data_IF_826086609471
#
_entry.id   IF_826086609471
#
_cell.length_a   1.000
_cell.length_b   1.000
_cell.length_c   1.000
_cell.angle_alpha   90.00
_cell.angle_beta   90.00
_cell.angle_gamma   90.00
#
_symmetry.space_group_name_H-M   'P 1'
#
loop_
_entity.id
_entity.type
_entity.pdbx_description
1 polymer ?
#
# COMPACT_ATOMS: atom_id res chain seq x y z
N UNK A 1 4.19 -18.66 -15.04
CA UNK A 1 5.32 -18.06 -15.12
C UNK A 1 5.75 -16.71 -16.14
N UNK A 2 4.56 -16.88 -17.24
CA UNK A 2 5.03 -15.95 -18.54
C UNK A 2 4.32 -14.78 -17.98
N UNK A 3 3.20 -14.65 -17.07
CA UNK A 3 1.94 -13.95 -16.86
C UNK A 3 3.14 -12.87 -15.85
N UNK A 4 3.49 -13.52 -14.89
CA UNK A 4 4.30 -13.02 -14.25
C UNK A 4 5.37 -11.80 -14.43
N UNK A 5 6.21 -12.40 -15.42
CA UNK A 5 7.13 -11.73 -16.58
C UNK A 5 6.24 -10.22 -16.96
N UNK A 6 5.27 -10.60 -17.49
CA UNK A 6 4.40 -9.12 -18.10
C UNK A 6 3.74 -8.46 -17.08
N UNK A 7 3.53 -9.05 -16.07
CA UNK A 7 3.32 -8.10 -14.68
C UNK A 7 4.23 -6.98 -14.42
N UNK A 8 5.53 -7.81 -13.78
CA UNK A 8 6.86 -7.50 -13.61
C UNK A 8 7.25 -6.29 -14.24
N UNK A 9 6.98 -6.80 -15.80
CA UNK A 9 7.46 -5.80 -17.28
C UNK A 9 6.52 -4.38 -17.19
N UNK A 10 5.23 -4.39 -16.65
CA UNK A 10 3.81 -3.92 -17.07
C UNK A 10 3.81 -2.46 -15.72
N UNK A 11 4.40 -3.18 -14.41
CA UNK A 11 4.64 -2.65 -13.11
C UNK A 11 5.85 -1.76 -13.32
N UNK A 12 6.43 -1.95 -13.92
CA UNK A 12 8.15 -1.16 -14.33
C UNK A 12 7.87 -0.29 -15.26
N UNK A 13 6.86 -0.60 -16.20
CA UNK A 13 6.73 0.26 -17.55
C UNK A 13 5.93 1.38 -17.16
N UNK A 14 5.08 0.98 -16.33
CA UNK A 14 3.70 1.85 -15.90
C UNK A 14 4.29 2.97 -15.08
N UNK A 15 5.74 3.11 -14.01
CA UNK A 15 6.36 4.03 -13.75
C UNK A 15 7.18 4.55 -14.20
N UNK A 16 7.59 3.80 -15.32
CA UNK A 16 8.80 5.08 -15.95
C UNK A 16 7.85 6.09 -17.31
N UNK A 17 6.34 5.87 -17.03
CA UNK A 17 5.29 6.66 -17.84
C UNK A 17 5.59 7.97 -16.84
N UNK A 18 5.09 7.78 -15.10
CA UNK A 18 4.73 8.83 -14.64
C UNK A 18 6.33 9.47 -14.42
N UNK A 19 7.24 9.32 -14.33
CA UNK A 19 8.31 10.24 -14.67
C UNK A 19 8.91 10.96 -15.68
N UNK A 20 8.30 10.41 -17.00
CA UNK A 20 8.20 11.04 -18.64
C UNK A 20 7.31 12.18 -18.51
N UNK A 21 5.77 11.71 -17.83
CA UNK A 21 4.99 12.97 -18.20
C UNK A 21 5.19 14.06 -17.17
N UNK A 22 6.25 13.71 -16.12
CA UNK A 22 6.52 14.82 -14.88
C UNK A 22 7.71 15.31 -15.94
N UNK A 23 8.33 15.29 -17.08
CA UNK A 23 9.87 15.72 -17.75
C UNK A 23 8.83 16.30 -18.98
N UNK A 24 8.12 15.50 -19.62
CA UNK A 24 6.95 16.52 -20.67
C UNK A 24 6.39 17.78 -20.39
N UNK A 25 6.08 17.60 -18.78
CA UNK A 25 5.20 18.87 -18.32
C UNK A 25 6.24 20.05 -18.48
N UNK A 26 7.47 19.72 -18.27
CA UNK A 26 8.15 21.11 -18.44
C UNK A 26 8.64 21.52 -19.56
N UNK A 27 8.26 20.77 -20.67
CA UNK A 27 9.04 21.08 -22.18
C UNK A 27 7.60 22.44 -23.11
N UNK A 28 6.74 22.12 -22.60
CA UNK A 28 5.53 22.76 -23.89
C UNK A 28 5.44 24.03 -23.11
N UNK A 29 6.32 24.86 -23.32
CA UNK A 29 5.94 26.42 -23.27
C UNK A 29 6.44 27.01 -24.56
N UNK A 30 5.98 27.22 -25.84
CA UNK A 30 6.64 27.92 -27.26
C UNK A 30 6.40 26.67 -28.13
N UNK A 31 5.07 26.90 -28.57
CA UNK A 31 4.80 26.45 -30.35
C UNK A 31 2.83 25.88 -30.45
N UNK A 32 2.55 26.89 -31.75
CA UNK A 32 1.50 27.12 -32.25
C UNK A 32 0.46 25.91 -31.96
N UNK A 33 -0.74 26.25 -32.16
CA UNK A 33 -2.05 25.71 -33.47
C UNK A 33 -1.88 24.39 -34.20
N UNK A 34 -1.90 23.42 -34.27
CA UNK A 34 -3.20 22.57 -34.86
C UNK A 34 -4.28 22.00 -33.56
N UNK A 35 -5.50 22.04 -33.83
CA UNK A 35 -6.18 21.47 -33.18
C UNK A 35 -7.34 20.55 -33.90
N UNK A 36 -7.09 18.90 -33.63
CA UNK A 36 -8.12 17.82 -34.11
C UNK A 36 -8.84 17.77 -32.82
N UNK A 37 -9.99 17.78 -32.32
CA UNK A 37 -10.60 17.65 -32.25
C UNK A 37 -10.73 16.16 -31.18
N UNK A 38 -9.80 15.48 -30.46
CA UNK A 38 -10.26 14.01 -29.94
C UNK A 38 -11.35 14.58 -28.80
N UNK A 39 -12.49 13.83 -28.93
CA UNK A 39 -13.19 13.71 -28.13
C UNK A 39 -12.92 13.89 -26.91
N UNK A 40 -13.03 14.33 -25.47
CA UNK A 40 -12.62 13.67 -24.18
C UNK A 40 -13.06 12.05 -23.82
N UNK A 41 -12.98 11.54 -23.36
CA UNK A 41 -13.21 10.14 -23.25
C UNK A 41 -13.70 10.40 -21.93
N UNK A 42 -15.42 10.52 -21.25
CA UNK A 42 -16.00 10.85 -20.62
C UNK A 42 -16.44 9.67 -19.83
N UNK A 43 -15.24 8.82 -19.47
CA UNK A 43 -15.48 7.57 -18.56
C UNK A 43 -15.08 8.11 -17.45
N UNK A 44 -16.15 7.81 -16.07
CA UNK A 44 -16.43 8.29 -14.70
C UNK A 44 -14.95 7.27 -14.21
N UNK A 45 -14.09 8.35 -13.60
CA UNK A 45 -13.02 7.91 -12.74
C UNK A 45 -13.09 9.11 -11.47
N UNK A 46 -11.76 7.80 -10.62
CA UNK A 46 -11.83 8.52 -9.00
C UNK A 46 -10.15 8.00 -9.14
N UNK A 47 -9.22 8.93 -8.72
CA UNK A 47 -7.90 9.31 -8.10
C UNK A 47 -7.81 9.66 -7.33
N UNK A 48 -6.94 9.06 -6.18
CA UNK A 48 -6.79 9.81 -5.12
C UNK A 48 -5.23 9.67 -5.33
N UNK A 49 -4.19 10.71 -3.98
CA UNK A 49 -2.64 10.50 -4.22
C UNK A 49 -2.65 11.19 -2.63
N UNK A 50 -2.07 10.33 -1.97
CA UNK A 50 -1.62 11.16 -0.28
C UNK A 50 -0.18 11.77 -0.40
N UNK A 51 0.22 13.10 -0.40
CA UNK A 51 1.86 13.74 -0.37
C UNK A 51 1.85 14.14 0.63
N UNK A 52 3.10 14.88 0.70
CA UNK A 52 3.09 16.08 1.95
C UNK A 52 3.22 15.84 3.19
N UNK A 53 3.92 14.65 3.82
CA UNK A 53 3.75 14.60 4.81
C UNK A 53 4.25 15.71 6.12
N UNK A 54 3.58 16.21 6.94
CA UNK A 54 3.92 17.18 7.71
C UNK A 54 3.74 16.86 9.28
N UNK A 55 4.41 17.34 9.63
CA UNK A 55 4.24 17.22 11.28
C UNK A 55 3.48 18.60 11.46
N UNK A 56 2.38 18.29 12.18
CA UNK A 56 1.36 19.17 13.09
C UNK A 56 1.30 19.07 14.22
N UNK A 57 0.78 20.10 14.97
CA UNK A 57 0.55 19.98 16.54
C UNK A 57 2.18 20.53 17.34
N UNK A 58 2.14 20.38 18.72
CA UNK A 58 2.76 21.05 19.34
C UNK A 58 3.41 20.31 20.32
N UNK A 59 4.65 19.88 20.99
CA UNK A 59 5.00 19.05 21.53
C UNK A 59 4.42 17.38 22.19
N UNK A 60 4.36 16.70 22.71
CA UNK A 60 3.62 15.66 22.57
C UNK A 60 2.72 15.00 22.25
N UNK A 61 1.87 15.87 21.69
CA UNK A 61 0.04 16.08 20.71
C UNK A 61 0.96 15.95 18.96
N UNK A 62 1.85 15.93 18.95
CA UNK A 62 2.49 16.03 17.50
C UNK A 62 2.37 15.07 16.54
N UNK A 63 1.84 15.29 15.57
CA UNK A 63 1.40 14.42 15.06
C UNK A 63 1.79 14.39 13.37
N UNK A 64 2.01 13.04 12.28
CA UNK A 64 2.04 13.37 11.04
C UNK A 64 0.70 13.23 10.62
N UNK A 65 0.63 14.15 9.77
CA UNK A 65 -0.73 14.54 8.23
C UNK A 65 -0.35 14.74 7.10
N UNK A 66 -0.73 14.15 6.02
CA UNK A 66 -1.08 13.97 5.18
C UNK A 66 -1.93 14.57 4.05
N UNK A 67 -1.49 15.34 2.71
CA UNK A 67 -2.15 15.77 2.43
C UNK A 67 -2.90 14.81 0.79
N UNK A 68 -4.34 14.36 1.27
CA UNK A 68 -5.21 13.38 0.17
C UNK A 68 -5.97 14.71 -1.11
N UNK A 69 -5.12 14.55 -2.30
CA UNK A 69 -5.74 15.17 -3.21
C UNK A 69 -6.42 13.96 -3.96
N UNK A 70 -7.67 14.61 -4.05
CA UNK A 70 -9.29 13.48 -4.88
C UNK A 70 -8.98 14.12 -6.24
N UNK A 71 -8.79 13.16 -7.26
CA UNK A 71 -9.07 14.00 -8.78
C UNK A 71 -10.39 12.94 -9.56
N UNK A 72 -11.27 13.76 -10.13
CA UNK A 72 -12.40 13.09 -10.17
C UNK A 72 -13.40 13.51 -11.27
N UNK A 73 -14.26 13.33 -11.61
CA UNK A 73 -15.58 13.54 -12.59
C UNK A 73 -16.99 13.04 -12.34
N UNK A 74 -16.90 12.81 -11.05
CA UNK A 74 -17.96 11.56 -10.63
C UNK A 74 -18.83 12.89 -10.11
N UNK A 75 -20.28 13.05 -10.41
CA UNK A 75 -20.94 13.97 -10.25
C UNK A 75 -21.43 14.05 -8.34
N UNK A 76 -20.75 12.93 -7.24
CA UNK A 76 -20.73 13.20 -6.15
C UNK A 76 -20.09 13.49 -5.64
N UNK A 77 -19.11 14.18 -6.03
CA UNK A 77 -17.79 14.60 -5.71
C UNK A 77 -17.72 16.48 -5.69
N UNK A 78 -17.52 17.39 -4.65
CA UNK A 78 -17.29 18.95 -5.14
C UNK A 78 -16.25 19.17 -5.54
N UNK A 79 -16.82 18.99 -7.23
CA UNK A 79 -15.65 19.24 -7.89
C UNK A 79 -14.65 18.59 -8.34
N UNK A 80 -13.97 19.29 -9.45
CA UNK A 80 -12.68 18.39 -10.13
C UNK A 80 -11.57 17.77 -9.86
N UNK A 81 -11.37 18.34 -8.29
CA UNK A 81 -10.04 18.43 -7.77
C UNK A 81 -10.43 18.78 -6.15
N UNK A 82 -10.30 17.93 -5.69
CA UNK A 82 -10.92 18.18 -3.71
C UNK A 82 -9.27 18.03 -3.05
N UNK A 83 -9.01 18.77 -1.74
CA UNK A 83 -7.71 18.78 -0.92
C UNK A 83 -8.27 18.56 0.34
N UNK A 84 -7.60 17.55 1.07
CA UNK A 84 -8.39 17.53 2.50
C UNK A 84 -6.56 17.33 3.02
N UNK A 85 -6.67 17.48 4.35
CA UNK A 85 -5.43 16.82 5.52
C UNK A 85 -6.09 16.05 6.16
N UNK A 86 -4.76 14.67 6.38
CA UNK A 86 -5.46 13.29 7.10
C UNK A 86 -4.07 13.16 7.83
N UNK A 87 -4.89 12.63 8.81
CA UNK A 87 -3.41 11.78 9.75
C UNK A 87 -3.87 10.43 10.23
N UNK A 88 -3.02 9.44 10.05
CA UNK A 88 -2.66 8.28 10.30
C UNK A 88 -4.10 7.69 11.26
N UNK A 89 -4.73 8.13 12.16
CA UNK A 89 -6.33 7.72 12.32
C UNK A 89 -7.13 7.69 11.75
N UNK A 90 -6.92 8.42 10.61
CA UNK A 90 -8.38 9.07 9.78
C UNK A 90 -8.28 7.72 8.81
N UNK A 91 -7.39 7.03 8.56
CA UNK A 91 -7.09 6.02 8.09
C UNK A 91 -7.87 4.66 8.70
N UNK A 92 -6.85 4.46 10.02
CA UNK A 92 -7.72 3.72 10.56
C UNK A 92 -9.36 3.68 10.67
N UNK A 93 -10.08 5.36 10.87
CA UNK A 93 -11.23 4.76 11.64
C UNK A 93 -11.86 4.74 9.93
N UNK A 94 -11.29 5.22 8.45
CA UNK A 94 -11.99 4.68 7.14
C UNK A 94 -11.63 3.08 7.06
N UNK A 95 -10.73 2.44 7.51
CA UNK A 95 -10.43 0.98 7.13
C UNK A 95 -11.19 0.37 7.93
N UNK A 96 -11.78 0.61 9.53
CA UNK A 96 -12.62 0.13 10.25
C UNK A 96 -13.97 0.13 9.76
N UNK A 97 -14.71 1.22 9.95
CA UNK A 97 -16.16 1.93 8.84
C UNK A 97 -16.19 0.54 7.71
N UNK A 98 -15.41 0.55 6.69
CA UNK A 98 -15.28 -0.05 5.34
C UNK A 98 -15.33 -1.65 6.50
N UNK A 99 -14.62 -1.85 7.29
CA UNK A 99 -14.44 -3.43 7.39
C UNK A 99 -15.93 -4.09 7.88
N UNK A 100 -16.52 -3.05 8.85
CA UNK A 100 -17.73 -3.09 9.59
C UNK A 100 -18.96 -3.36 8.40
N UNK A 101 -19.15 -2.67 7.85
CA UNK A 101 -20.38 -2.11 6.59
C UNK A 101 -20.20 -3.41 5.70
N UNK A 102 -18.89 -3.77 5.05
CA UNK A 102 -19.06 -4.76 3.69
C UNK A 102 -18.36 -6.18 4.50
N UNK A 103 -19.56 -6.76 5.19
CA UNK A 103 -18.65 -7.90 5.29
C UNK A 103 -18.54 -9.07 4.20
N UNK A 104 -17.29 -9.84 3.77
CA UNK A 104 -17.04 -10.53 2.92
C UNK A 104 -16.19 -10.05 1.64
N UNK A 105 -16.01 -8.62 1.72
CA UNK A 105 -15.33 -7.44 0.93
C UNK A 105 -14.07 -7.92 1.57
N UNK A 106 -12.87 -7.91 0.93
CA UNK A 106 -11.27 -7.80 1.42
C UNK A 106 -11.10 -6.32 1.46
N UNK A 107 -11.08 -5.48 2.36
CA UNK A 107 -10.07 -4.55 2.95
C UNK A 107 -9.11 -4.48 2.82
N UNK A 108 -8.29 -3.17 2.13
CA UNK A 108 -6.21 -3.71 2.13
C UNK A 108 -6.40 -3.23 3.53
N UNK A 109 -5.00 -3.80 4.27
CA UNK A 109 -4.19 -3.70 5.25
C UNK A 109 -3.81 -2.19 5.13
N UNK A 110 -3.56 -1.39 6.29
CA UNK A 110 -2.81 -0.69 6.96
C UNK A 110 -1.82 -0.79 7.15
N UNK A 111 -0.45 0.33 7.00
CA UNK A 111 0.80 -0.08 7.33
C UNK A 111 0.42 -0.21 9.35
N UNK A 112 1.37 -0.28 9.79
CA UNK A 112 1.71 -0.87 10.94
C UNK A 112 1.24 0.74 11.95
N UNK A 113 0.52 0.59 12.66
CA UNK A 113 0.46 1.76 13.68
C UNK A 113 2.07 1.99 14.58
N UNK A 114 2.60 0.94 14.73
CA UNK A 114 3.93 1.12 15.99
C UNK A 114 4.64 1.14 15.34
N UNK A 115 5.56 2.00 15.38
CA UNK A 115 6.75 2.75 15.33
C UNK A 115 7.43 2.77 16.59
N UNK A 116 8.62 2.13 17.14
CA UNK A 116 8.82 2.38 18.28
C UNK A 116 9.47 4.25 18.48
N UNK A 117 9.38 4.63 19.49
CA UNK A 117 8.80 6.33 19.53
C UNK A 117 9.51 6.91 18.99
N UNK A 118 10.91 6.38 18.56
CA UNK A 118 12.13 7.16 18.15
C UNK A 118 12.22 7.32 16.83
N UNK A 119 11.73 6.09 16.01
CA UNK A 119 11.20 5.59 14.37
C UNK A 119 10.16 6.44 14.24
N UNK A 120 9.72 6.41 14.61
CA UNK A 120 8.34 7.28 14.38
C UNK A 120 7.67 8.74 13.24
N UNK A 121 8.75 9.06 13.49
CA UNK A 121 9.57 10.74 13.01
C UNK A 121 10.84 10.54 11.72
N UNK A 122 11.29 8.93 11.86
CA UNK A 122 12.02 9.54 10.57
C UNK A 122 11.56 9.07 9.45
N UNK A 123 12.53 10.36 8.45
CA UNK A 123 11.94 10.38 7.20
C UNK A 123 11.59 9.12 6.33
N UNK A 124 12.42 8.14 6.42
CA UNK A 124 12.49 6.91 5.97
C UNK A 124 10.78 5.69 6.23
N UNK A 125 10.53 6.03 7.91
CA UNK A 125 8.99 5.50 7.91
C UNK A 125 8.25 6.46 7.45
N UNK A 126 8.13 7.47 7.66
CA UNK A 126 6.98 8.67 7.24
C UNK A 126 6.81 8.56 5.79
N UNK A 127 8.05 7.96 4.85
CA UNK A 127 7.55 7.96 3.23
C UNK A 127 7.35 6.91 3.23
N UNK A 128 7.45 5.76 3.65
CA UNK A 128 7.43 4.09 3.66
C UNK A 128 5.82 4.10 4.27
N UNK A 129 5.16 5.04 5.16
CA UNK A 129 3.83 5.12 5.41
C UNK A 129 3.19 6.07 4.79
N UNK A 130 3.37 6.66 3.94
CA UNK A 130 2.64 7.58 3.02
C UNK A 130 2.51 6.69 2.21
N UNK A 131 3.50 5.91 1.34
CA UNK A 131 3.40 5.19 0.25
C UNK A 131 2.41 4.10 0.35
N UNK A 132 2.80 3.51 1.72
CA UNK A 132 1.40 2.03 1.86
C UNK A 132 0.25 3.27 1.96
N UNK A 133 -0.45 4.43 2.27
CA UNK A 133 -1.10 5.10 2.69
C UNK A 133 -1.83 5.28 1.01
N UNK A 134 -1.28 5.78 0.49
CA UNK A 134 -1.63 5.94 -1.11
C UNK A 134 -2.31 5.04 -2.21
N UNK A 135 -1.44 3.74 -1.53
CA UNK A 135 -1.26 2.35 -2.33
C UNK A 135 -3.29 1.89 -1.48
N UNK A 136 -3.04 2.01 0.03
CA UNK A 136 -4.27 1.68 0.63
C UNK A 136 -5.48 2.36 0.04
N UNK A 137 -5.48 3.93 0.27
CA UNK A 137 -6.82 4.03 -0.67
C UNK A 137 -7.05 4.42 -2.35
N UNK A 138 -6.37 4.57 -3.09
CA UNK A 138 -6.36 3.88 -4.43
C UNK A 138 -6.88 2.64 -4.21
N UNK A 139 -6.31 1.77 -3.54
CA UNK A 139 -7.49 -0.03 -3.94
C UNK A 139 -9.16 0.67 -3.18
N UNK A 140 -8.95 1.13 -2.23
CA UNK A 140 -10.72 1.12 -2.40
C UNK A 140 -11.23 1.93 -3.06
N UNK A 141 -10.61 3.16 -3.17
CA UNK A 141 -11.17 4.25 -4.73
C UNK A 141 -11.60 3.70 -6.01
N UNK A 142 -10.77 2.32 -6.07
CA UNK A 142 -10.82 1.62 -7.32
C UNK A 142 -11.80 0.32 -7.36
N UNK A 143 -12.31 -0.10 -6.12
CA UNK A 143 -12.91 -0.85 -5.91
C UNK A 143 -14.77 -0.93 -6.47
N UNK A 144 -15.54 -1.09 -7.18
CA UNK A 144 -16.77 -0.74 -7.43
C UNK A 144 -17.66 -0.37 -5.83
N UNK A 145 -17.71 -1.23 -5.51
CA UNK A 145 -18.85 -1.25 -4.04
C UNK A 145 -18.22 -0.29 -3.14
N UNK A 146 -16.44 -0.25 -2.84
CA UNK A 146 -16.20 0.55 -1.96
C UNK A 146 -15.87 1.99 -1.88
N UNK A 147 -15.59 2.14 -3.51
CA UNK A 147 -15.86 3.64 -3.89
C UNK A 147 -16.92 4.43 -4.05
N UNK A 148 -17.95 3.72 -4.02
CA UNK A 148 -19.39 4.16 -3.68
C UNK A 148 -20.03 4.42 -1.94
N UNK A 149 -18.83 4.10 -1.11
CA UNK A 149 -19.13 4.38 -0.10
C UNK A 149 -19.29 5.62 0.51
N UNK A 150 -20.21 5.68 1.76
CA UNK A 150 -20.59 6.91 2.49
C UNK A 150 -18.87 7.68 3.32
N UNK A 151 -18.54 6.54 3.67
CA UNK A 151 -17.07 6.69 4.73
C UNK A 151 -16.53 7.13 3.95
N UNK A 152 -16.47 6.72 2.83
CA UNK A 152 -15.09 6.95 1.64
C UNK A 152 -15.64 8.29 1.13
N UNK A 153 -16.35 9.17 0.76
CA UNK A 153 -16.84 10.35 0.46
C UNK A 153 -16.42 11.23 1.56
N UNK A 154 -16.90 10.92 2.76
CA UNK A 154 -16.76 11.58 4.24
C UNK A 154 -15.16 11.99 4.17
N UNK A 155 -14.28 10.41 4.08
CA UNK A 155 -12.70 10.61 4.09
C UNK A 155 -12.14 11.43 2.96
N UNK A 156 -12.77 11.86 2.21
CA UNK A 156 -12.29 12.30 1.04
C UNK A 156 -12.52 13.74 0.70
N UNK A 157 -14.06 14.33 1.05
CA UNK A 157 -14.70 15.64 0.83
C UNK A 157 -14.76 16.86 1.96
N UNK A 158 -15.06 16.01 3.54
CA UNK A 158 -15.33 16.82 4.64
C UNK A 158 -13.31 17.37 5.40
N UNK A 159 -13.91 18.70 5.84
CA UNK A 159 -13.34 19.28 6.72
C UNK A 159 -12.00 18.53 8.18
N UNK A 160 -11.50 19.03 8.52
CA UNK A 160 -10.62 18.49 9.80
C UNK A 160 -11.63 18.31 10.93
N UNK A 161 -12.31 19.31 11.04
CA UNK A 161 -13.34 19.23 11.88
C UNK A 161 -14.40 18.35 12.28
N UNK A 162 -14.82 18.45 11.07
CA UNK A 162 -15.92 17.21 10.74
C UNK A 162 -15.40 15.65 10.85
N UNK A 163 -14.12 15.74 10.48
CA UNK A 163 -13.22 14.63 10.96
C UNK A 163 -12.94 14.05 11.90
N UNK A 164 -12.54 14.90 13.02
CA UNK A 164 -12.79 14.91 14.26
C UNK A 164 -13.40 14.31 15.11
N UNK A 165 -14.59 15.36 14.63
CA UNK A 165 -16.35 14.76 15.64
C UNK A 165 -16.43 13.01 14.78
N UNK A 166 -15.95 12.56 13.97
CA UNK A 166 -16.63 11.40 13.10
C UNK A 166 -15.47 10.13 13.81
N UNK A 167 -14.53 10.66 14.20
CA UNK A 167 -13.19 9.77 14.91
C UNK A 167 -14.07 9.44 16.33
N UNK A 168 -14.30 10.53 17.13
CA UNK A 168 -14.55 11.07 18.27
C UNK A 168 -15.99 10.21 18.87
N UNK A 169 -17.16 10.19 17.90
CA UNK A 169 -18.05 9.62 18.49
C UNK A 169 -17.58 7.80 18.22
N UNK A 170 -16.82 7.29 17.21
CA UNK A 170 -16.20 5.63 17.64
C UNK A 170 -15.18 5.67 18.98
N UNK A 171 -14.59 6.51 19.64
CA UNK A 171 -13.86 6.64 20.47
C UNK A 171 -14.60 5.87 21.67
N UNK A 172 -15.86 5.78 21.87
CA UNK A 172 -17.20 5.40 23.00
C UNK A 172 -17.50 4.00 22.24
N UNK A 173 -17.23 3.31 21.11
CA UNK A 173 -17.62 1.89 20.93
C UNK A 173 -16.73 1.10 21.22
N UNK A 174 -15.64 1.49 20.02
CA UNK A 174 -14.36 0.52 20.01
C UNK A 174 -12.75 0.59 21.08
N UNK A 175 -13.15 0.36 22.15
CA UNK A 175 -12.16 0.34 23.31
C UNK A 175 -12.35 -1.53 23.39
N UNK A 176 -12.53 -2.33 22.67
CA UNK A 176 -11.67 -3.69 22.47
C UNK A 176 -10.36 -3.47 22.73
N UNK A 177 -10.12 -3.23 23.92
CA UNK A 177 -8.45 -3.51 24.27
C UNK A 177 -7.65 -4.69 23.56
N UNK A 178 -6.20 -5.03 23.39
CA UNK A 178 -5.60 -5.31 22.67
C UNK A 178 -5.34 -7.49 23.46
N UNK A 179 -5.91 -6.86 24.87
CA UNK A 179 -6.15 -7.98 25.42
C UNK A 179 -7.34 -8.39 25.56
N UNK A 180 -8.70 -7.76 24.94
CA UNK A 180 -9.33 -8.71 24.46
C UNK A 180 -9.72 -9.74 23.68
N UNK A 181 -8.72 -9.21 22.01
CA UNK A 181 -8.17 -10.27 21.21
C UNK A 181 -7.77 -11.65 21.90
N UNK A 182 -6.61 -11.06 22.54
CA UNK A 182 -5.98 -12.05 22.83
C UNK A 182 -6.77 -13.01 24.09
N UNK A 183 -7.75 -12.95 24.66
CA UNK A 183 -8.49 -13.22 25.32
C UNK A 183 -9.29 -14.09 24.92
N UNK A 184 -10.24 -13.70 23.56
CA UNK A 184 -10.94 -14.88 22.82
C UNK A 184 -9.95 -15.74 22.37
N UNK A 185 -8.92 -15.16 21.65
CA UNK A 185 -7.78 -16.12 21.40
C UNK A 185 -7.29 -17.51 22.53
N UNK A 186 -7.26 -17.37 23.87
CA UNK A 186 -7.85 -17.99 25.05
C UNK A 186 -8.75 -18.99 25.30
N UNK A 187 -9.99 -18.03 24.83
CA UNK A 187 -11.23 -18.85 25.20
C UNK A 187 -11.45 -19.29 24.15
N UNK A 188 -11.21 -19.52 23.00
CA UNK A 188 -11.21 -20.61 22.05
C UNK A 188 -10.43 -21.28 22.17
N UNK A 189 -8.85 -21.00 22.36
CA UNK A 189 -7.77 -22.47 22.85
C UNK A 189 -8.36 -23.58 23.75
N UNK A 190 -9.18 -22.41 25.26
CA UNK A 190 -9.85 -23.54 26.41
C UNK A 190 -11.00 -23.75 26.06
N UNK A 191 -11.98 -23.67 25.65
CA UNK A 191 -13.36 -24.21 24.45
C UNK A 191 -13.14 -25.38 23.46
N UNK A 192 -11.93 -25.37 23.27
CA UNK A 192 -11.17 -26.51 22.94
C UNK A 192 -10.68 -27.87 23.66
N UNK A 193 -10.51 -27.21 24.62
CA UNK A 193 -10.01 -28.32 26.08
C UNK A 193 -11.12 -29.21 26.81
N UNK A 194 -12.31 -28.88 26.33
CA UNK A 194 -13.56 -28.97 27.14
C UNK A 194 -14.60 -29.90 26.43
N UNK A 195 -14.29 -30.25 25.65
CA UNK A 195 -15.41 -31.06 24.87
C UNK A 195 -14.63 -32.27 24.63
N UNK A 196 -15.05 -33.04 26.19
CA UNK A 196 -14.91 -34.58 26.44
C UNK A 196 -16.06 -34.74 27.08
N UNK A 197 -17.44 -34.27 26.54
CA UNK A 197 -18.43 -34.72 26.30
C UNK A 197 -19.87 -35.04 25.47
N UNK A 198 -19.95 -35.96 25.32
CA UNK A 198 -20.84 -35.77 23.67
C UNK A 198 -22.35 -35.12 23.89
N UNK A 199 -22.18 -34.18 22.88
CA UNK A 199 -23.18 -33.29 21.94
C UNK A 199 -23.03 -33.38 20.75
N UNK A 200 -23.73 -33.61 19.68
CA UNK A 200 -23.37 -33.57 18.19
C UNK A 200 -22.74 -32.33 17.59
N UNK A 201 -21.56 -32.82 16.65
CA UNK A 201 -21.13 -31.42 15.97
C UNK A 201 -21.71 -31.04 15.11
N UNK A 202 -22.11 -29.87 15.31
CA UNK A 202 -22.62 -29.37 13.86
C UNK A 202 -22.01 -30.35 12.54
N UNK A 203 -22.99 -30.63 11.70
CA UNK A 203 -22.31 -31.09 10.23
C UNK A 203 -21.12 -30.09 9.70
N UNK A 204 -19.99 -30.23 10.27
CA UNK A 204 -18.77 -29.42 9.61
C UNK A 204 -19.11 -30.14 8.19
N UNK A 205 -19.71 -29.23 7.27
CA UNK A 205 -19.63 -29.95 5.65
C UNK A 205 -18.68 -29.90 5.29
N UNK A 206 -17.15 -30.16 5.03
CA UNK A 206 -16.34 -29.86 4.56
C UNK A 206 -16.52 -30.37 3.88
N UNK A 207 -16.78 -29.56 2.64
CA UNK A 207 -17.05 -29.32 1.39
C UNK A 207 -15.90 -29.71 0.71
N UNK A 208 -15.57 -30.88 -0.13
CA UNK A 208 -13.70 -31.28 -0.79
C UNK A 208 -13.33 -30.52 -1.63
N UNK A 209 -14.29 -29.06 -1.91
CA UNK A 209 -13.77 -28.06 -2.84
C UNK A 209 -13.28 -27.22 -1.90
N UNK A 210 -13.51 -26.86 -0.21
CA UNK A 210 -13.25 -25.76 0.57
C UNK A 210 -11.80 -25.87 1.24
N UNK A 211 -11.82 -27.90 1.45
CA UNK A 211 -10.26 -28.46 1.81
C UNK A 211 -9.14 -28.10 0.71
N UNK A 212 -9.83 -28.00 -0.53
CA UNK A 212 -8.70 -28.20 -1.70
C UNK A 212 -8.47 -26.51 -1.71
N UNK A 213 -8.94 -25.59 -1.53
CA UNK A 213 -8.94 -23.98 -1.62
C UNK A 213 -7.85 -23.76 -0.18
N UNK A 214 -8.56 -24.20 0.99
CA UNK A 214 -7.44 -23.84 1.71
C UNK A 214 -6.11 -24.69 2.34
N UNK A 215 -5.89 -25.55 1.80
CA UNK A 215 -4.43 -26.17 1.18
C UNK A 215 -3.69 -25.49 -0.06
N UNK A 216 -4.50 -24.90 -1.13
CA UNK A 216 -3.74 -23.91 -1.66
C UNK A 216 -3.66 -22.64 -0.86
N UNK A 217 -4.26 -22.15 -0.41
CA UNK A 217 -4.08 -20.73 0.35
C UNK A 217 -2.95 -20.98 1.72
N UNK A 218 -2.62 -22.35 2.01
CA UNK A 218 -2.03 -22.72 2.70
C UNK A 218 -0.24 -22.82 2.23
N UNK A 219 -0.56 -22.95 0.96
CA UNK A 219 0.81 -23.53 -0.07
C UNK A 219 1.37 -22.17 -0.69
N UNK A 220 0.21 -21.10 -1.25
CA UNK A 220 0.38 -19.92 -1.38
C UNK A 220 0.99 -18.84 -0.29
N UNK A 221 0.75 -19.25 0.67
CA UNK A 221 0.87 -18.47 2.32
C UNK A 221 2.50 -19.14 2.74
N UNK A 222 2.92 -20.14 2.13
CA UNK A 222 4.14 -20.32 2.32
C UNK A 222 5.49 -19.70 1.28
N UNK A 223 5.15 -19.85 0.03
CA UNK A 223 5.52 -19.34 -1.32
C UNK A 223 5.57 -18.00 -0.81
N UNK A 224 4.63 -17.41 -1.08
CA UNK A 224 4.90 -15.62 -0.31
C UNK A 224 5.88 -15.48 0.49
N UNK A 225 5.95 -16.18 1.82
CA UNK A 225 6.96 -15.82 2.55
C UNK A 225 8.17 -16.13 2.66
N UNK A 226 8.33 -16.84 1.65
CA UNK A 226 9.83 -17.47 1.10
C UNK A 226 10.15 -16.03 -0.13
N UNK A 227 9.03 -16.15 -1.27
CA UNK A 227 9.24 -14.73 -1.87
C UNK A 227 9.83 -13.36 -1.28
N UNK A 228 9.15 -13.11 -0.20
CA UNK A 228 9.22 -12.21 0.54
C UNK A 228 10.61 -11.82 1.49
N UNK A 229 11.30 -12.86 2.01
CA UNK A 229 12.46 -13.21 2.45
C UNK A 229 13.41 -12.97 1.40
N UNK A 230 13.40 -13.44 0.09
CA UNK A 230 14.13 -12.87 -1.04
C UNK A 230 14.24 -11.75 -1.44
N UNK A 231 13.07 -11.38 -1.37
CA UNK A 231 12.71 -9.43 -1.60
C UNK A 231 13.48 -8.94 -0.60
N UNK A 232 13.55 -9.14 0.54
CA UNK A 232 14.05 -8.58 1.64
C UNK A 232 15.78 -9.05 1.44
N UNK A 233 16.42 -10.15 1.04
CA UNK A 233 17.44 -10.31 1.29
C UNK A 233 17.98 -9.29 -0.08
N UNK A 234 17.20 -9.14 -1.34
CA UNK A 234 17.62 -8.80 -2.23
C UNK A 234 17.91 -7.19 -1.98
N UNK A 235 16.89 -6.36 -0.96
CA UNK A 235 16.51 -4.62 -0.80
C UNK A 235 18.15 -5.12 0.14
N UNK A 236 18.51 -5.86 0.77
CA UNK A 236 19.55 -5.79 1.72
C UNK A 236 21.08 -5.50 0.78
N UNK A 237 21.06 -6.62 -0.05
CA UNK A 237 22.36 -6.53 -0.67
C UNK A 237 22.46 -5.36 -1.29
N UNK A 238 21.34 -5.07 -2.26
CA UNK A 238 21.37 -3.69 -3.03
C UNK A 238 21.70 -2.33 -2.38
N UNK A 239 21.07 -2.30 -0.61
CA UNK A 239 21.69 -1.84 -0.30
C UNK A 239 23.37 -1.17 0.30
N UNK A 240 23.96 -2.48 0.63
CA UNK A 240 25.03 -2.77 0.53
C UNK A 240 26.32 -2.15 -0.40
N UNK A 241 25.31 -2.98 -1.66
CA UNK A 241 25.97 -2.14 -3.38
C UNK A 241 26.24 -0.82 -3.41
N UNK A 242 25.01 -0.33 -2.93
CA UNK A 242 24.61 1.41 -3.17
C UNK A 242 26.03 2.23 -2.31
N UNK A 243 25.55 1.43 -1.30
CA UNK A 243 26.66 2.23 -0.20
C UNK A 243 28.45 1.98 -0.75
N UNK A 244 28.40 0.51 -1.12
CA UNK A 244 30.41 0.02 -1.85
C UNK A 244 30.48 1.22 -3.20
N UNK A 245 29.29 1.20 -3.83
CA UNK A 245 29.10 2.41 -5.29
C UNK A 245 29.35 3.71 -4.35
N UNK A 246 28.91 4.12 -3.96
CA UNK A 246 29.22 5.43 -2.85
C UNK A 246 31.06 5.76 -2.74
N UNK A 247 31.05 4.50 -2.02
CA UNK A 247 32.25 4.70 -1.35
C UNK A 247 33.33 4.94 -2.40
N UNK A 248 33.48 4.06 -3.61
CA UNK A 248 34.07 4.09 -4.75
C UNK A 248 34.48 5.26 -5.59
N UNK A 249 33.03 5.59 -5.53
CA UNK A 249 32.73 6.96 -6.67
C UNK A 249 34.11 8.25 -5.26
N UNK A 250 33.75 8.27 -4.44
CA UNK A 250 34.31 9.21 -3.65
C UNK A 250 36.31 8.62 -3.59
N UNK A 251 36.43 7.77 -3.15
CA UNK A 251 37.73 7.13 -3.64
C UNK A 251 38.39 7.31 -5.09
N UNK A 252 37.78 7.37 -5.81
CA UNK A 252 38.04 7.73 -7.50
C UNK A 252 38.35 9.16 -7.63
N UNK A 253 37.77 9.82 -6.83
CA UNK A 253 37.39 11.27 -6.97
C UNK A 253 38.83 11.68 -6.35
N UNK A 254 38.93 11.10 -5.44
CA UNK A 254 40.11 11.58 -4.46
C UNK A 254 41.07 11.13 -5.29
N UNK A 255 41.46 10.02 -5.68
CA UNK A 255 42.74 9.62 -6.72
C UNK A 255 42.82 10.67 -7.67
N UNK A 256 41.61 10.92 -8.59
CA UNK A 256 41.74 11.90 -9.50
C UNK A 256 42.13 13.53 -9.40
N UNK A 257 41.98 13.84 -8.14
CA UNK A 257 42.22 15.21 -7.47
C UNK A 257 43.66 15.21 -7.43
N UNK A 258 44.37 13.66 -7.14
CA UNK A 258 45.79 13.20 -7.04
C UNK A 258 46.73 13.07 -8.42
N UNK A 259 46.26 12.85 -9.54
CA UNK A 259 46.27 12.94 -10.92
C UNK A 259 45.98 14.08 -12.07
N UNK A 260 47.23 15.01 -12.43
CA UNK A 260 46.79 15.77 -13.47
C UNK A 260 46.34 15.33 -14.46
N UNK A 261 46.13 16.33 -15.75
CA UNK A 261 45.51 16.38 -17.10
C UNK A 261 44.38 15.82 -17.50
N UNK A 262 43.89 14.74 -18.52
CA UNK A 262 43.15 14.17 -18.68
C UNK A 262 42.82 12.73 -18.03
N UNK A 263 43.76 12.31 -17.40
CA UNK A 263 43.35 11.15 -16.54
C UNK A 263 42.85 11.51 -15.33
N UNK A 264 42.95 12.52 -14.21
CA UNK A 264 42.38 13.05 -13.19
C UNK A 264 40.84 13.64 -13.72
N UNK A 265 40.47 13.79 -14.84
CA UNK A 265 39.33 14.22 -15.18
C UNK A 265 38.32 13.08 -15.45
N UNK A 266 38.75 11.81 -16.51
CA UNK A 266 38.52 10.58 -16.56
C UNK A 266 37.65 10.09 -15.12
N UNK A 267 38.98 10.14 -13.96
CA UNK A 267 38.44 9.68 -12.44
C UNK A 267 37.57 10.03 -12.27
N UNK A 268 37.86 11.40 -11.84
CA UNK A 268 36.49 12.67 -11.63
C UNK A 268 35.29 12.15 -12.06
N UNK A 269 34.76 12.03 -13.91
CA UNK A 269 33.83 11.38 -14.27
C UNK A 269 33.36 10.56 -13.59
N UNK A 270 33.82 9.49 -13.82
CA UNK A 270 34.26 7.80 -13.57
C UNK A 270 32.92 8.06 -11.71
N UNK A 271 34.15 8.56 -11.24
CA UNK A 271 33.44 8.69 -9.59
C UNK A 271 32.47 9.19 -9.61
N UNK A 272 32.04 10.82 -10.30
CA UNK A 272 30.86 10.93 -10.74
C UNK A 272 29.45 10.13 -10.87
N UNK A 273 29.76 9.64 -12.01
CA UNK A 273 28.89 8.39 -12.07
C UNK A 273 28.90 6.95 -11.82
N UNK A 274 29.98 6.52 -10.89
CA UNK A 274 29.11 5.72 -9.35
C UNK A 274 28.50 6.20 -8.80
N UNK A 275 28.58 7.01 -7.63
CA UNK A 275 27.95 8.16 -6.65
C UNK A 275 26.46 8.33 -7.57
N UNK A 276 26.38 8.68 -9.00
CA UNK A 276 24.91 8.52 -9.59
C UNK A 276 23.83 6.90 -9.50
N UNK A 277 24.89 6.25 -10.02
CA UNK A 277 24.41 4.66 -9.50
C UNK A 277 23.91 4.40 -8.29
N UNK A 278 24.85 4.67 -7.38
CA UNK A 278 24.80 4.59 -5.87
C UNK A 278 23.30 5.33 -5.55
N UNK A 279 22.71 6.43 -6.12
CA UNK A 279 21.44 6.70 -5.37
C UNK A 279 20.27 6.39 -6.38
N UNK A 280 20.36 6.06 -7.90
CA UNK A 280 19.43 4.99 -8.28
C UNK A 280 19.46 3.79 -7.86
N UNK A 281 20.24 3.10 -7.44
CA UNK A 281 20.11 1.95 -6.81
C UNK A 281 19.18 1.66 -5.67
N UNK A 282 19.82 2.78 -4.45
CA UNK A 282 19.35 2.75 -3.18
C UNK A 282 17.90 3.23 -3.74
N UNK A 283 17.33 4.31 -4.43
CA UNK A 283 15.95 4.29 -4.79
C UNK A 283 14.68 3.49 -5.30
N UNK A 284 15.59 2.27 -5.90
CA UNK A 284 15.05 1.23 -6.31
C UNK A 284 14.83 0.14 -4.70
N UNK A 285 15.82 0.27 -3.79
CA UNK A 285 15.44 -0.24 -2.71
C UNK A 285 14.48 -0.23 -2.17
N UNK A 286 13.82 1.11 -1.70
CA UNK A 286 12.71 1.70 -1.20
C UNK A 286 11.43 0.88 -1.77
N UNK A 287 11.69 1.11 -3.52
CA UNK A 287 10.40 0.53 -3.92
C UNK A 287 10.25 -0.75 -4.09
N UNK A 288 11.11 -1.60 -4.25
CA UNK A 288 11.43 -2.96 -3.54
C UNK A 288 10.59 -2.73 -2.69
N UNK A 289 11.37 -2.93 -1.30
CA UNK A 289 10.95 -2.74 -0.13
C UNK A 289 9.34 -2.18 0.26
N UNK A 290 8.88 -1.93 -0.28
CA UNK A 290 7.23 -1.32 -0.73
C UNK A 290 6.64 -2.35 -0.79
N UNK A 291 7.29 -3.23 -2.13
CA UNK A 291 5.88 -3.99 -2.68
C UNK A 291 5.53 -5.24 -1.88
N UNK A 292 6.69 -5.87 -1.40
CA UNK A 292 6.47 -6.98 -0.78
C UNK A 292 5.60 -7.19 0.27
N UNK A 293 5.72 -6.37 1.59
CA UNK A 293 4.91 -6.55 2.53
C UNK A 293 3.01 -6.25 2.33
N UNK A 294 2.67 -5.36 0.51
CA UNK A 294 1.04 -6.03 0.56
C UNK A 294 0.98 -7.09 -0.22
N UNK A 295 2.12 -8.23 -0.37
CA UNK A 295 1.50 -9.26 -0.76
C UNK A 295 1.42 -10.42 0.13
N UNK A 296 2.33 -10.27 1.39
CA UNK A 296 1.78 -11.47 2.29
C UNK A 296 0.75 -10.94 3.20
N UNK A 297 0.46 -9.50 3.35
CA UNK A 297 -0.64 -9.31 4.23
C UNK A 297 -2.42 -9.52 3.37
N UNK A 298 -2.08 -10.02 2.15
CA UNK A 298 -3.12 -10.18 1.33
C UNK A 298 -3.46 -10.84 1.26
N UNK A 299 -2.66 -12.19 2.09
CA UNK A 299 -2.70 -14.07 1.77
C UNK A 299 -3.37 -14.41 3.43
N UNK A 300 -3.08 -13.07 4.56
CA UNK A 300 -2.78 -13.27 5.83
C UNK A 300 -3.70 -12.74 6.60
N UNK A 301 -5.01 -12.27 6.09
CA UNK A 301 -6.59 -12.18 6.96
C UNK A 301 -6.87 -13.58 7.35
N UNK A 302 -7.44 -13.42 8.40
CA UNK A 302 -7.85 -14.92 8.33
C UNK A 302 -9.04 -15.38 7.72
N UNK A 303 -9.39 -16.76 7.44
CA UNK A 303 -10.45 -17.29 7.58
C UNK A 303 -11.36 -17.50 8.54
N UNK A 304 -11.52 -16.61 9.13
CA UNK A 304 -12.30 -15.82 10.48
C UNK A 304 -13.69 -17.26 10.50
N UNK A 305 -13.75 -18.12 11.38
CA UNK A 305 -14.57 -19.33 11.35
C UNK A 305 -16.21 -18.93 11.37
N UNK A 306 -16.33 -17.29 10.87
CA UNK A 306 -17.90 -16.83 11.16
C UNK A 306 -18.62 -16.93 9.84
N UNK A 307 -17.99 -17.16 8.20
CA UNK A 307 -19.04 -17.73 7.59
C UNK A 307 -19.58 -18.83 7.63
N UNK A 308 -20.33 -19.29 8.42
CA UNK A 308 -21.46 -20.29 8.68
C UNK A 308 -22.62 -19.76 7.92
N UNK A 309 -22.85 -19.73 7.02
CA UNK A 309 -24.32 -19.48 6.42
C UNK A 309 -23.85 -19.03 4.55
N UNK A 310 -23.10 -18.60 4.17
CA UNK A 310 -22.61 -18.20 2.93
C UNK A 310 -22.49 -18.87 1.96
N UNK A 311 -22.88 -19.18 0.60
CA UNK A 311 -23.05 -20.31 -0.28
C UNK A 311 -21.44 -19.80 -1.00
N UNK A 312 -20.76 -21.21 -1.13
CA UNK A 312 -19.41 -21.51 -1.26
C UNK A 312 -19.31 -20.73 -3.07
N UNK A 313 -20.16 -20.85 -3.80
CA UNK A 313 -20.03 -20.17 -4.81
C UNK A 313 -19.90 -18.70 -4.70
N UNK A 314 -20.23 -17.49 -3.86
CA UNK A 314 -20.14 -16.28 -3.57
C UNK A 314 -18.62 -16.16 -3.09
N UNK A 315 -18.07 -16.76 -2.20
CA UNK A 315 -16.72 -16.78 -1.82
C UNK A 315 -15.29 -17.13 -2.75
N UNK A 316 -15.99 -18.52 -3.75
CA UNK A 316 -15.34 -18.50 -5.16
C UNK A 316 -15.48 -17.96 -6.36
N UNK A 317 -16.59 -16.98 -6.26
CA UNK A 317 -17.00 -15.94 -7.23
C UNK A 317 -16.31 -14.54 -7.05
N UNK A 318 -15.94 -14.51 -5.79
CA UNK A 318 -15.51 -12.83 -4.61
C UNK A 318 -13.69 -13.16 -5.33
N UNK A 319 -13.43 -14.48 -4.77
CA UNK A 319 -11.70 -14.89 -5.63
C UNK A 319 -11.64 -14.42 -6.78
N UNK A 320 -12.02 -15.21 -7.57
CA UNK A 320 -11.80 -15.04 -9.37
C UNK A 320 -12.40 -13.92 -9.52
N UNK A 321 -12.92 -12.92 -9.20
CA UNK A 321 -13.16 -11.60 -9.63
C UNK A 321 -12.09 -10.77 -9.00
N UNK A 322 -11.73 -10.85 -7.69
CA UNK A 322 -10.50 -10.27 -7.06
C UNK A 322 -9.01 -10.71 -8.32
N UNK A 323 -8.82 -12.38 -8.69
CA UNK A 323 -8.11 -12.45 -9.92
C UNK A 323 -8.23 -12.15 -11.29
N UNK A 324 -9.51 -11.82 -11.20
CA UNK A 324 -9.63 -11.42 -12.91
C UNK A 324 -9.96 -9.92 -12.88
N UNK A 325 -10.24 -9.06 -12.15
CA UNK A 325 -10.25 -7.72 -12.17
C UNK A 325 -8.69 -7.02 -11.88
N UNK A 326 -7.45 -7.62 -11.68
CA UNK A 326 -6.54 -7.25 -12.08
C UNK A 326 -5.90 -8.05 -13.09
N UNK A 327 -6.93 -8.17 -14.31
CA UNK A 327 -6.63 -9.13 -15.49
C UNK A 327 -7.44 -8.18 -16.81
N UNK A 328 -8.46 -7.21 -16.40
CA UNK A 328 -8.90 -6.43 -17.42
C UNK A 328 -8.62 -5.18 -16.85
N UNK A 329 -7.76 -4.36 -17.57
CA UNK A 329 -7.17 -3.17 -18.24
C UNK A 329 -5.23 -3.00 -18.00
#
# INVERSE_FOLDING_TARGET
>A
MFLYLFWFSWWLNSRTEMQLDSLLLQQTSLSGSSQSPRSPSTQPFLSVSVTDPAKLGNGVQSYISYRVITRTNLPEYQGPEKIVIRRYSDFIWLHDRLFEKYKGIFIPPLPEKNAVEKFRFSAEFIEMRRQALDIFVNRIALHPQLQQSEDLKTFLQVDEETMERARSQETGIFKKKPADFMQIFKDVQSKVSDAVLGKEKPVEESNPEYEKLKNYIFELEEDLAEAQKHAFRLVKRHKELGQSLSDFGKAIKLLGACEGNSLGKAFSELGSKSEMLSIKLQKEVIIVFLAFPNLQMMVLLPLDNDLGSQPVNEVCGTFKRLCSCSAVY
#
